data_IF_842568576545
#
_entry.id   IF_842568576545
#
_cell.length_a   1.000
_cell.length_b   1.000
_cell.length_c   1.000
_cell.angle_alpha   90.00
_cell.angle_beta   90.00
_cell.angle_gamma   90.00
#
_symmetry.space_group_name_H-M   'P 1'
#
loop_
_entity.id
_entity.type
_entity.pdbx_description
1 polymer ?
#
# COMPACT_ATOMS: atom_id res chain seq x y z
N UNK A 1 -19.83 -6.50 -7.08
CA UNK A 1 -20.69 -6.74 -6.11
C UNK A 1 -19.80 -7.88 -5.36
N UNK A 2 -19.14 -7.34 -4.36
CA UNK A 2 -18.39 -8.43 -3.71
C UNK A 2 -18.51 -9.25 -2.56
N UNK A 3 -19.84 -9.78 -2.68
CA UNK A 3 -20.28 -10.70 -1.50
C UNK A 3 -20.34 -11.99 -2.43
N UNK A 4 -20.29 -12.69 -3.99
CA UNK A 4 -20.23 -13.44 -4.41
C UNK A 4 -18.91 -13.52 -5.58
N UNK A 5 -18.86 -12.39 -5.68
CA UNK A 5 -17.40 -12.53 -6.97
C UNK A 5 -16.67 -11.61 -6.38
N UNK A 6 -14.92 -11.79 -6.98
CA UNK A 6 -14.01 -10.94 -6.50
C UNK A 6 -13.09 -11.78 -5.50
N UNK A 7 -12.94 -10.59 -4.66
CA UNK A 7 -11.32 -10.69 -3.30
C UNK A 7 -10.22 -12.38 -3.63
N UNK A 8 -10.03 -11.90 -4.97
CA UNK A 8 -8.75 -12.81 -5.76
C UNK A 8 -7.86 -12.10 -6.39
N UNK A 9 -6.93 -12.50 -6.32
CA UNK A 9 -5.70 -11.96 -7.29
C UNK A 9 -4.80 -12.23 -8.46
N UNK A 10 -5.21 -11.57 -9.60
CA UNK A 10 -5.12 -12.37 -11.00
C UNK A 10 -4.07 -11.89 -11.86
N UNK A 11 -3.23 -13.14 -11.92
CA UNK A 11 -2.15 -12.84 -13.04
C UNK A 11 -2.53 -13.35 -14.64
N UNK A 12 -2.19 -12.25 -15.16
CA UNK A 12 -2.38 -11.86 -16.82
C UNK A 12 -1.04 -11.72 -17.57
N UNK A 13 -1.05 -12.58 -18.93
CA UNK A 13 0.10 -12.26 -19.53
C UNK A 13 -0.11 -10.63 -20.34
N UNK A 14 1.04 -10.48 -20.90
CA UNK A 14 0.76 -8.78 -21.54
C UNK A 14 0.20 -8.63 -22.66
N UNK A 15 -0.68 -9.73 -23.13
CA UNK A 15 -1.64 -10.27 -23.90
C UNK A 15 -2.84 -10.06 -23.29
N UNK A 16 -3.07 -9.55 -22.43
CA UNK A 16 -4.23 -10.56 -21.36
C UNK A 16 -4.59 -11.55 -21.23
N UNK A 17 -3.79 -12.84 -21.30
CA UNK A 17 -4.36 -13.92 -20.94
C UNK A 17 -4.46 -14.11 -19.51
N UNK A 18 -5.01 -14.59 -18.97
CA UNK A 18 -5.30 -15.09 -18.06
C UNK A 18 -4.24 -16.74 -17.26
N UNK A 19 -3.28 -15.99 -16.05
CA UNK A 19 -2.52 -17.24 -15.86
C UNK A 19 -2.46 -17.69 -14.87
N UNK A 20 -3.05 -17.42 -13.52
CA UNK A 20 -3.10 -17.72 -12.27
C UNK A 20 -4.24 -16.25 -11.73
N UNK A 21 -4.62 -17.40 -10.43
CA UNK A 21 -5.49 -16.84 -9.64
C UNK A 21 -5.09 -16.99 -8.23
N UNK A 22 -4.86 -15.74 -7.16
CA UNK A 22 -4.70 -16.37 -5.93
C UNK A 22 -6.06 -15.89 -5.21
N UNK A 23 -6.19 -16.95 -3.66
CA UNK A 23 -7.41 -16.80 -3.07
C UNK A 23 -9.05 -17.16 -3.90
N UNK A 24 -9.80 -18.02 -2.88
CA UNK A 24 -11.19 -18.50 -3.89
C UNK A 24 -11.99 -17.41 -4.15
N UNK A 25 -12.91 -17.33 -4.93
CA UNK A 25 -14.34 -16.77 -4.79
C UNK A 25 -15.00 -16.57 -3.58
N UNK A 26 -15.63 -15.09 -3.45
CA UNK A 26 -16.53 -14.87 -2.11
C UNK A 26 -15.90 -14.41 -0.99
N UNK A 27 -14.81 -14.32 -0.93
CA UNK A 27 -14.16 -13.80 0.33
C UNK A 27 -14.24 -14.66 1.26
N UNK A 28 -13.00 -14.90 2.29
CA UNK A 28 -12.78 -15.60 3.44
C UNK A 28 -11.97 -14.98 4.42
N UNK A 29 -11.62 -15.64 5.55
CA UNK A 29 -10.69 -15.52 6.47
C UNK A 29 -9.79 -16.53 6.98
N UNK A 30 -10.23 -17.66 6.26
CA UNK A 30 -8.85 -18.56 6.21
C UNK A 30 -7.69 -18.20 5.43
N UNK A 31 -6.59 -18.99 5.19
CA UNK A 31 -5.50 -19.02 4.03
C UNK A 31 -6.18 -19.68 2.70
N UNK A 32 -7.10 -20.15 2.57
CA UNK A 32 -7.36 -20.39 0.96
C UNK A 32 -8.28 -19.27 0.20
N UNK A 33 -8.25 -17.88 1.30
CA UNK A 33 -9.26 -16.87 0.51
C UNK A 33 -8.46 -15.64 1.13
N UNK A 34 -9.19 -14.88 0.48
CA UNK A 34 -8.76 -12.99 1.08
C UNK A 34 -10.24 -12.20 0.76
N UNK A 35 -10.04 -11.30 1.86
CA UNK A 35 -11.26 -10.47 2.49
C UNK A 35 -10.91 -9.01 1.96
N UNK A 36 -11.42 -8.60 0.91
CA UNK A 36 -10.51 -7.07 0.55
C UNK A 36 -9.20 -7.37 0.58
N UNK A 37 -8.54 -7.80 -0.84
CA UNK A 37 -7.23 -7.76 -0.90
C UNK A 37 -7.03 -6.18 -1.42
N UNK A 38 -6.13 -5.57 -1.16
CA UNK A 38 -5.58 -3.98 -1.25
C UNK A 38 -4.71 -3.62 -2.00
N UNK A 39 -3.51 -4.67 -2.05
CA UNK A 39 -2.59 -4.56 -3.04
C UNK A 39 -1.61 -5.29 -2.97
N UNK A 40 -0.56 -5.94 -3.87
CA UNK A 40 0.37 -6.97 -4.22
C UNK A 40 1.65 -6.40 -4.66
N UNK A 41 2.74 -7.17 -4.32
CA UNK A 41 3.99 -7.05 -4.35
C UNK A 41 4.33 -8.21 -4.59
N UNK A 42 5.58 -8.04 -5.71
CA UNK A 42 5.87 -9.05 -6.41
C UNK A 42 7.52 -9.07 -6.32
N UNK A 43 8.23 -9.85 -5.79
CA UNK A 43 9.55 -9.59 -4.97
C UNK A 43 10.35 -9.91 -6.17
N UNK A 44 11.42 -9.65 -5.98
CA UNK A 44 12.69 -9.93 -7.32
C UNK A 44 12.83 -11.64 -7.24
N UNK A 45 12.66 -12.67 -6.80
CA UNK A 45 12.61 -13.93 -6.68
C UNK A 45 11.34 -14.51 -7.37
N UNK A 46 10.36 -13.96 -7.32
CA UNK A 46 9.18 -13.80 -7.74
C UNK A 46 7.86 -14.59 -6.71
N UNK A 47 8.54 -14.13 -5.19
CA UNK A 47 7.32 -13.93 -4.25
C UNK A 47 6.62 -13.25 -4.53
N UNK A 48 5.18 -13.75 -4.02
CA UNK A 48 3.71 -12.55 -3.98
C UNK A 48 3.94 -12.41 -2.67
N UNK A 49 3.73 -11.28 -2.69
CA UNK A 49 3.12 -10.94 -1.07
C UNK A 49 1.56 -9.79 -1.42
N UNK A 50 0.41 -10.42 -0.95
CA UNK A 50 -0.53 -9.79 -0.81
C UNK A 50 -1.05 -9.29 1.14
N UNK A 51 -1.34 -7.66 0.50
CA UNK A 51 -2.08 -7.15 1.65
C UNK A 51 -3.78 -7.52 1.86
N UNK A 52 -4.03 -7.68 2.70
CA UNK A 52 -5.87 -7.66 2.91
C UNK A 52 -6.14 -7.24 4.15
N UNK A 53 -7.62 -6.07 4.35
CA UNK A 53 -8.16 -5.66 5.05
C UNK A 53 -8.39 -3.93 5.44
N UNK A 54 -9.58 -4.02 4.87
CA UNK A 54 -10.54 -2.67 4.48
C UNK A 54 -11.23 -1.97 5.29
N UNK A 55 -11.70 -3.18 6.68
CA UNK A 55 -12.35 -2.54 7.83
C UNK A 55 -11.28 -2.34 8.81
N UNK A 56 -11.89 -0.93 9.75
CA UNK A 56 -11.46 -0.91 11.07
C UNK A 56 -12.21 -1.19 12.04
N UNK A 57 -13.16 -2.26 11.75
CA UNK A 57 -13.70 -2.94 12.90
C UNK A 57 -12.78 -4.01 13.57
N UNK A 58 -13.39 -4.27 14.63
CA UNK A 58 -12.24 -4.97 16.02
C UNK A 58 -12.49 -6.24 15.35
N UNK A 59 -11.33 -6.93 14.83
CA UNK A 59 -11.56 -8.70 14.46
C UNK A 59 -11.65 -8.88 13.00
N UNK A 60 -11.70 -7.91 11.96
CA UNK A 60 -11.50 -8.03 10.38
C UNK A 60 -10.55 -8.30 10.57
N UNK A 61 -10.30 -9.48 9.26
CA UNK A 61 -9.20 -9.72 8.99
C UNK A 61 -8.54 -8.75 7.90
N UNK A 62 -6.76 -8.67 8.72
CA UNK A 62 -5.89 -7.75 8.36
C UNK A 62 -4.60 -8.17 8.69
N UNK A 63 -4.05 -8.54 7.37
CA UNK A 63 -2.48 -9.42 7.31
C UNK A 63 -2.16 -9.38 5.89
N UNK A 64 -0.93 -10.10 5.73
CA UNK A 64 -0.11 -9.99 4.61
C UNK A 64 -0.15 -11.49 4.33
N UNK A 65 -0.02 -11.93 3.17
CA UNK A 65 0.19 -13.22 2.40
C UNK A 65 1.11 -13.35 1.49
N UNK A 66 2.37 -14.69 1.65
CA UNK A 66 2.99 -14.60 0.77
C UNK A 66 3.04 -16.31 0.47
N UNK A 67 3.48 -15.57 -0.92
CA UNK A 67 3.03 -17.15 -1.88
C UNK A 67 4.89 -17.34 -2.72
N UNK A 68 4.78 -18.57 -2.95
CA UNK A 68 6.04 -18.53 -4.17
C UNK A 68 5.39 -18.49 -5.57
N UNK A 69 6.65 -18.01 -6.82
CA UNK A 69 5.70 -17.73 -7.96
C UNK A 69 5.11 -18.51 -8.40
N UNK A 70 4.71 -19.82 -8.18
CA UNK A 70 3.68 -20.57 -8.98
C UNK A 70 2.75 -20.48 -8.01
N UNK A 71 2.16 -19.32 -7.17
CA UNK A 71 0.86 -19.60 -6.06
C UNK A 71 1.00 -20.14 -5.03
N UNK A 72 1.39 -21.02 -4.65
CA UNK A 72 1.34 -21.37 -3.53
C UNK A 72 1.24 -20.99 -2.18
N UNK A 73 0.55 -21.30 -1.33
CA UNK A 73 0.35 -20.12 -0.10
C UNK A 73 1.79 -20.83 0.80
N UNK A 74 2.14 -19.79 1.39
CA UNK A 74 3.84 -20.51 2.42
C UNK A 74 3.50 -19.78 3.52
N UNK A 75 2.76 -18.78 4.04
CA UNK A 75 2.09 -17.98 5.12
C UNK A 75 1.66 -16.76 5.60
N UNK A 76 1.38 -16.70 6.32
CA UNK A 76 0.28 -15.22 6.82
C UNK A 76 1.07 -14.52 7.80
N UNK A 77 0.85 -13.04 7.55
CA UNK A 77 1.28 -12.74 9.52
C UNK A 77 0.72 -11.10 9.14
N UNK A 78 0.76 -11.14 10.82
CA UNK A 78 -0.15 -9.64 11.08
C UNK A 78 -1.50 -10.54 11.81
N UNK A 79 -2.35 -9.68 12.01
CA UNK A 79 -3.67 -9.73 12.77
C UNK A 79 -4.57 -8.31 12.79
N UNK A 80 -5.66 -8.11 13.06
CA UNK A 80 -6.31 -7.00 13.34
C UNK A 80 -5.81 -6.64 14.99
N UNK A 81 -4.97 -5.04 14.74
CA UNK A 81 -4.44 -4.71 16.56
C UNK A 81 -3.47 -3.17 16.12
N UNK A 82 -3.38 -2.64 17.19
CA UNK A 82 -2.32 -1.70 17.03
C UNK A 82 -1.19 -1.67 17.49
N UNK A 83 -0.92 -2.88 18.38
CA UNK A 83 0.33 -3.40 18.64
C UNK A 83 1.41 -3.91 17.58
N UNK A 84 2.95 -3.17 17.21
CA UNK A 84 3.86 -3.73 16.30
C UNK A 84 3.82 -4.99 15.41
N UNK A 85 3.91 -5.48 14.72
CA UNK A 85 3.42 -6.43 13.56
C UNK A 85 1.80 -6.75 13.54
N UNK A 86 0.90 -6.08 13.95
CA UNK A 86 -0.39 -6.04 13.73
C UNK A 86 -1.17 -5.08 13.53
N UNK A 87 -1.90 -5.06 12.16
CA UNK A 87 -2.66 -4.24 11.25
C UNK A 87 -3.81 -3.04 11.31
N UNK A 88 -4.01 -2.45 10.97
CA UNK A 88 -5.04 -1.77 10.99
C UNK A 88 -5.36 -1.30 9.33
N UNK A 89 -6.01 -2.04 8.69
CA UNK A 89 -5.85 -1.43 6.81
C UNK A 89 -4.67 -1.19 6.41
N UNK A 90 -3.90 -2.78 6.40
CA UNK A 90 -2.54 -2.55 5.69
C UNK A 90 -2.94 -2.44 4.09
N UNK A 91 -2.72 -1.45 3.56
CA UNK A 91 -3.20 -0.57 2.50
C UNK A 91 -2.13 -0.59 0.89
N UNK A 92 -0.90 -0.67 1.52
CA UNK A 92 -0.41 -0.56 0.52
C UNK A 92 1.09 -1.25 0.45
N UNK A 93 1.97 -2.02 -0.36
CA UNK A 93 3.19 -2.49 0.11
C UNK A 93 3.83 -1.84 -1.10
N UNK A 94 5.24 -2.14 -0.50
CA UNK A 94 6.29 -2.15 -1.64
C UNK A 94 7.81 -2.66 -1.15
N UNK A 95 8.47 -3.24 -1.88
CA UNK A 95 9.79 -3.62 -1.19
C UNK A 95 11.20 -2.40 -1.71
N UNK A 96 12.00 -2.78 -0.76
CA UNK A 96 13.47 -2.35 -0.97
C UNK A 96 14.27 -3.01 -1.89
N UNK A 97 16.00 -2.00 -2.08
CA UNK A 97 16.63 -3.07 -2.37
C UNK A 97 17.69 -4.17 -1.49
N UNK A 98 17.22 -4.00 -0.99
CA UNK A 98 17.31 -4.75 0.44
C UNK A 98 16.83 -6.16 0.54
N UNK A 99 15.72 -6.13 0.00
CA UNK A 99 14.25 -6.58 0.14
C UNK A 99 13.55 -6.70 1.50
N UNK A 100 13.82 -5.74 1.98
CA UNK A 100 12.74 -5.30 3.09
C UNK A 100 11.03 -4.94 2.82
N UNK A 101 10.38 -5.60 3.47
CA UNK A 101 8.73 -5.47 2.63
C UNK A 101 8.02 -4.35 3.42
N UNK A 102 8.14 -3.07 3.09
CA UNK A 102 7.33 -2.20 3.53
C UNK A 102 5.68 -1.94 3.63
N UNK A 103 5.10 -2.12 4.61
CA UNK A 103 3.78 -1.79 4.80
C UNK A 103 3.12 -0.61 5.38
N UNK A 104 2.26 -0.17 4.33
CA UNK A 104 1.29 1.36 4.99
C UNK A 104 0.16 0.42 5.76
N UNK A 105 0.48 0.94 7.17
CA UNK A 105 -0.58 0.38 8.19
C UNK A 105 -1.18 1.98 8.30
N UNK A 106 -2.42 1.79 7.78
CA UNK A 106 -3.06 2.85 6.83
C UNK A 106 -4.00 3.09 8.19
N UNK A 107 -4.33 2.34 8.53
CA UNK A 107 -5.30 2.58 10.49
C UNK A 107 -5.01 3.13 10.96
N UNK A 108 -3.48 2.38 11.21
CA UNK A 108 -2.58 2.95 12.53
C UNK A 108 -1.78 3.84 12.24
N UNK A 109 -1.65 4.72 11.19
CA UNK A 109 -0.99 5.95 10.48
C UNK A 109 0.66 5.86 10.71
N UNK A 110 1.31 4.31 9.90
CA UNK A 110 2.35 3.87 10.27
C UNK A 110 3.09 3.77 8.85
N UNK A 111 4.22 3.14 9.08
CA UNK A 111 4.44 2.18 7.64
C UNK A 111 5.39 1.07 8.89
N UNK A 112 5.24 -0.17 8.41
CA UNK A 112 5.76 -1.21 9.27
C UNK A 112 6.85 -1.78 8.08
N UNK A 113 8.19 -2.33 9.04
CA UNK A 113 8.76 -2.72 7.67
C UNK A 113 9.47 -4.51 8.64
N UNK A 114 9.43 -5.38 7.51
CA UNK A 114 9.47 -6.60 8.32
C UNK A 114 10.22 -7.44 6.50
N UNK A 115 11.08 -8.23 7.45
CA UNK A 115 11.84 -9.52 6.39
C UNK A 115 10.96 -10.21 5.82
N UNK A 116 11.66 -10.55 4.26
CA UNK A 116 10.74 -11.44 3.75
C UNK A 116 10.31 -12.73 4.29
N UNK A 117 10.47 -13.50 5.97
CA UNK A 117 10.16 -14.16 6.72
C UNK A 117 8.62 -13.59 7.72
N UNK A 118 8.33 -12.15 7.50
CA UNK A 118 7.50 -11.98 8.24
C UNK A 118 8.03 -11.23 9.80
N UNK A 119 9.28 -11.31 9.97
CA UNK A 119 9.52 -10.81 11.11
C UNK A 119 9.77 -9.13 11.55
N UNK A 120 9.18 -8.73 12.03
CA UNK A 120 9.02 -6.95 11.98
C UNK A 120 10.76 -6.65 12.72
N UNK A 121 10.97 -5.87 11.87
CA UNK A 121 12.12 -4.57 11.45
C UNK A 121 12.24 -3.67 12.14
N UNK A 122 11.24 -2.52 11.97
CA UNK A 122 11.56 -1.33 11.92
C UNK A 122 9.89 -0.63 11.82
N UNK A 123 9.25 0.19 12.21
CA UNK A 123 8.24 1.14 12.39
C UNK A 123 7.99 3.04 12.34
N UNK A 124 7.69 2.97 11.68
CA UNK A 124 8.13 4.62 10.70
C UNK A 124 6.57 5.39 11.01
N UNK A 125 6.64 6.29 11.91
CA UNK A 125 5.36 7.38 12.14
C UNK A 125 5.66 8.41 10.95
N UNK A 126 6.47 9.28 9.94
CA UNK A 126 6.91 10.17 9.55
C UNK A 126 6.15 10.48 8.33
N UNK A 127 5.88 9.59 7.56
CA UNK A 127 4.94 9.20 6.28
C UNK A 127 3.63 9.24 6.50
N UNK A 128 2.98 9.51 7.82
CA UNK A 128 1.56 10.23 8.03
C UNK A 128 0.85 8.34 7.91
N UNK A 129 -0.58 8.67 7.32
CA UNK A 129 -1.85 7.95 6.61
C UNK A 129 -1.67 7.32 5.37
N UNK A 130 -0.88 6.72 5.05
CA UNK A 130 -0.23 6.18 3.56
C UNK A 130 -1.50 5.21 3.04
N UNK A 131 -2.15 5.82 1.82
CA UNK A 131 -2.58 4.90 1.50
C UNK A 131 -1.68 3.56 0.08
N UNK A 132 -1.33 4.42 -0.77
CA UNK A 132 -0.27 3.89 -1.28
C UNK A 132 1.27 3.93 -0.98
N UNK A 133 1.90 3.21 -1.40
CA UNK A 133 3.62 3.34 -1.29
C UNK A 133 4.19 2.43 -2.47
N UNK A 134 5.33 3.24 -3.21
CA UNK A 134 6.32 2.69 -3.84
C UNK A 134 7.80 2.72 -3.59
N UNK A 135 8.71 2.31 -3.52
CA UNK A 135 9.68 2.57 -3.65
C UNK A 135 10.59 2.37 -5.17
N UNK A 136 11.13 3.22 -5.33
CA UNK A 136 12.12 3.13 -6.95
C UNK A 136 13.30 2.07 -6.83
N UNK A 137 14.11 1.98 -7.62
CA UNK A 137 15.38 1.16 -7.73
C UNK A 137 16.49 1.83 -6.78
N UNK A 138 16.18 3.55 -6.73
CA UNK A 138 17.17 4.14 -5.95
C UNK A 138 16.90 3.80 -4.32
N UNK A 139 16.35 3.55 -4.00
CA UNK A 139 15.18 3.10 -2.38
C UNK A 139 14.51 4.71 -2.45
N UNK A 140 14.28 5.36 -3.09
CA UNK A 140 13.55 6.18 -3.17
C UNK A 140 11.49 5.97 -3.04
N UNK A 141 11.43 6.46 -1.56
CA UNK A 141 9.72 6.09 -1.38
C UNK A 141 8.99 7.04 -1.64
N UNK A 142 8.37 6.99 -2.51
CA UNK A 142 6.75 7.73 -2.64
C UNK A 142 5.64 7.34 -1.65
N UNK A 143 5.03 8.37 -1.01
CA UNK A 143 3.86 7.50 -0.15
C UNK A 143 2.87 8.92 -0.16
N UNK A 144 1.60 8.14 -0.93
CA UNK A 144 0.36 8.73 -1.01
C UNK A 144 -0.89 9.11 0.01
N UNK A 145 -0.57 10.14 0.58
CA UNK A 145 -2.06 10.49 1.52
C UNK A 145 -2.81 10.97 1.45
N UNK A 146 -3.61 9.94 0.73
CA UNK A 146 -5.11 10.82 0.44
C UNK A 146 -6.20 11.39 1.73
N UNK A 147 -6.43 11.22 2.98
CA UNK A 147 -6.75 11.17 3.54
C UNK A 147 -6.55 11.64 5.57
N UNK A 148 -5.59 12.65 5.37
CA UNK A 148 -5.02 13.33 6.56
C UNK A 148 -5.37 14.92 6.63
N UNK A 149 -5.94 15.22 7.55
CA UNK A 149 -7.11 16.45 7.77
C UNK A 149 -8.76 16.28 6.87
N UNK A 150 -8.68 15.64 6.36
CA UNK A 150 -10.22 15.00 5.85
C UNK A 150 -10.93 13.37 6.66
N UNK A 151 -10.43 12.69 6.44
CA UNK A 151 -10.99 11.55 7.17
C UNK A 151 -10.14 11.35 8.24
N UNK A 152 -9.42 11.54 8.12
CA UNK A 152 -8.70 11.53 9.88
C UNK A 152 -8.53 12.79 10.47
N UNK A 153 -8.69 13.62 11.22
CA UNK A 153 -8.07 14.29 11.74
C UNK A 153 -7.51 14.32 13.21
N UNK A 154 -7.46 12.74 13.39
CA UNK A 154 -6.30 12.81 14.57
C UNK A 154 -5.33 13.56 14.77
N UNK A 155 -4.39 13.63 13.52
CA UNK A 155 -3.16 14.70 13.33
C UNK A 155 -3.39 15.78 12.39
N UNK A 156 -3.94 16.93 13.48
CA UNK A 156 -4.40 18.27 12.90
C UNK A 156 -2.90 18.81 12.02
N UNK A 157 -1.87 18.18 12.10
CA UNK A 157 -0.80 19.27 11.60
C UNK A 157 -0.06 18.48 10.21
N UNK A 158 -0.95 17.36 10.04
CA UNK A 158 -0.63 16.64 9.03
C UNK A 158 -1.56 16.85 7.78
N UNK A 159 -0.86 17.45 6.58
CA UNK A 159 -1.23 17.65 5.56
C UNK A 159 -1.09 16.41 4.10
N UNK A 160 -2.22 16.21 3.57
CA UNK A 160 -2.37 15.40 2.58
C UNK A 160 -1.65 15.91 0.98
N UNK A 161 -0.96 15.09 0.50
CA UNK A 161 0.00 14.97 -0.42
C UNK A 161 0.87 13.71 -0.84
N UNK A 162 1.95 13.67 -1.83
CA UNK A 162 2.72 12.76 -1.29
C UNK A 162 3.98 13.36 -1.30
N UNK A 163 4.41 12.26 -0.40
CA UNK A 163 5.55 12.42 0.31
C UNK A 163 6.64 11.66 -0.27
N UNK A 164 7.41 12.17 -0.04
CA UNK A 164 8.80 11.59 -1.15
C UNK A 164 10.41 11.86 0.09
N UNK A 165 11.03 10.39 -0.02
CA UNK A 165 11.85 10.31 0.76
C UNK A 165 12.39 8.90 0.63
N UNK A 166 13.66 8.62 1.61
CA UNK A 166 14.39 7.63 1.74
C UNK A 166 13.67 6.31 2.32
N UNK A 167 13.68 5.26 1.53
CA UNK A 167 13.30 4.20 1.86
C UNK A 167 14.34 3.39 3.03
N UNK A 168 15.84 3.84 2.73
CA UNK A 168 17.33 3.63 3.73
C UNK A 168 17.01 4.59 5.31
N UNK A 169 16.97 5.71 5.34
CA UNK A 169 17.01 6.67 6.51
C UNK A 169 16.18 6.93 7.26
N UNK A 170 15.03 6.46 6.55
CA UNK A 170 13.49 7.44 7.07
C UNK A 170 12.89 8.59 6.70
N UNK A 171 14.00 9.76 6.04
CA UNK A 171 13.82 11.06 6.12
C UNK A 171 12.46 11.33 5.18
N UNK A 172 11.82 12.03 5.44
CA UNK A 172 10.60 12.84 4.15
C UNK A 172 11.81 14.02 4.08
N UNK A 173 11.98 13.94 2.61
CA UNK A 173 12.71 15.26 1.85
C UNK A 173 11.73 16.16 1.35
N UNK A 174 10.74 15.97 0.88
CA UNK A 174 9.78 16.19 0.32
C UNK A 174 8.57 15.80 0.34
N UNK A 175 7.69 17.24 -0.19
CA UNK A 175 5.72 17.16 -0.13
C UNK A 175 5.21 17.56 -1.24
N UNK A 176 4.59 16.77 -2.07
CA UNK A 176 3.90 17.21 -3.02
C UNK A 176 2.92 17.77 -2.64
N UNK A 177 1.62 18.86 -2.23
CA UNK A 177 0.68 18.80 -1.16
C UNK A 177 -0.83 18.48 -2.28
N UNK A 178 -1.36 18.14 -1.77
CA UNK A 178 -2.77 18.83 -2.55
C UNK A 178 -3.36 20.13 -2.45
N UNK A 179 -3.63 20.01 -4.50
CA UNK A 179 -3.64 21.05 -4.94
C UNK A 179 -5.05 21.85 -4.96
N UNK A 180 -6.00 20.68 -3.56
CA UNK A 180 -7.32 21.04 -3.68
C UNK A 180 -7.56 20.63 -2.03
N UNK A 181 -7.03 21.77 -1.27
CA UNK A 181 -7.12 21.97 0.18
C UNK A 181 -8.19 21.74 1.19
N UNK A 182 -9.29 22.30 0.66
CA UNK A 182 -10.82 22.39 1.14
C UNK A 182 -11.52 21.26 0.44
N UNK A 183 -10.97 20.30 -0.39
CA UNK A 183 -11.29 19.12 -0.47
C UNK A 183 -11.73 18.59 0.78
N UNK A 184 -13.07 17.54 0.48
CA UNK A 184 -13.55 16.50 2.02
C UNK A 184 -13.50 15.39 1.33
N UNK A 185 -12.91 14.49 1.90
CA UNK A 185 -12.58 13.12 1.96
C UNK A 185 -11.68 12.58 1.08
N UNK A 186 -11.23 11.81 0.41
CA UNK A 186 -10.25 11.05 -0.36
C UNK A 186 -9.88 12.43 -1.59
N UNK A 187 -9.14 13.39 -1.47
CA UNK A 187 -9.24 14.42 -2.52
C UNK A 187 -7.82 14.77 -3.41
N UNK A 188 -6.81 13.69 -3.08
CA UNK A 188 -5.95 13.58 -3.70
C UNK A 188 -5.08 11.88 -4.21
N UNK A 189 -4.05 11.59 -4.29
CA UNK A 189 -3.40 10.92 -4.95
C UNK A 189 -3.77 9.23 -3.77
N UNK A 190 -4.22 8.73 -4.04
CA UNK A 190 -4.80 7.10 -3.43
C UNK A 190 -3.33 6.14 -3.57
N UNK A 191 -3.27 6.28 -5.32
CA UNK A 191 -2.02 5.52 -4.97
C UNK A 191 -1.12 6.56 -5.86
N UNK A 192 0.41 5.62 -5.48
CA UNK A 192 1.66 6.72 -6.22
C UNK A 192 2.40 5.51 -7.33
N UNK A 193 3.30 6.48 -8.34
CA UNK A 193 4.55 5.77 -8.72
C UNK A 193 5.09 6.54 -9.56
N UNK A 194 6.11 5.99 -9.41
CA UNK A 194 7.41 7.20 -10.56
C UNK A 194 7.71 6.19 -11.57
N UNK A 195 7.98 7.25 -12.27
CA UNK A 195 8.91 6.44 -13.73
C UNK A 195 10.65 6.94 -13.29
N UNK A 196 10.83 6.08 -14.35
CA UNK A 196 12.76 6.06 -14.33
C UNK A 196 13.43 7.35 -14.88
N UNK A 197 12.38 8.69 -15.22
CA UNK A 197 12.70 9.87 -15.92
C UNK A 197 12.31 10.52 -14.56
N UNK A 198 11.93 10.49 -13.55
CA UNK A 198 11.75 11.18 -12.14
C UNK A 198 10.23 11.65 -12.35
N UNK A 199 9.30 11.54 -13.54
CA UNK A 199 7.69 11.83 -13.02
C UNK A 199 7.00 10.97 -12.19
N UNK A 200 6.46 11.76 -11.45
CA UNK A 200 4.96 10.88 -10.55
C UNK A 200 4.01 11.14 -10.71
N UNK A 201 3.03 9.65 -10.64
CA UNK A 201 2.13 9.58 -10.84
C UNK A 201 1.09 9.55 -9.63
N UNK A 202 0.49 10.26 -9.29
CA UNK A 202 -0.84 10.23 -8.71
C UNK A 202 -1.91 9.62 -9.01
N UNK A 203 -2.55 8.38 -8.42
CA UNK A 203 -4.10 8.38 -9.04
C UNK A 203 -5.19 8.31 -7.90
N UNK A 204 -5.90 9.32 -8.39
CA UNK A 204 -6.55 10.17 -7.57
C UNK A 204 -8.17 9.48 -7.29
N UNK A 205 -9.21 8.89 -6.30
CA UNK A 205 -10.13 8.38 -6.23
C UNK A 205 -11.34 9.94 -6.22
N UNK A 206 -11.31 10.51 -5.93
CA UNK A 206 -12.21 11.38 -5.63
C UNK A 206 -11.94 12.77 -4.95
N UNK A 207 -12.88 13.89 -5.65
CA UNK A 207 -13.92 13.76 -5.97
C UNK A 207 -13.94 14.15 -7.96
N UNK A 208 -12.28 14.41 -7.87
CA UNK A 208 -12.00 14.80 -9.52
C UNK A 208 -11.87 13.88 -10.39
N UNK A 209 -11.43 12.47 -9.12
CA UNK A 209 -11.00 11.41 -10.18
C UNK A 209 -9.55 11.24 -11.01
N UNK A 210 -8.67 10.37 -11.53
CA UNK A 210 -8.15 10.10 -12.15
C UNK A 210 -6.51 10.15 -12.01
N UNK A 211 -5.80 9.89 -12.96
CA UNK A 211 -4.32 10.38 -13.10
C UNK A 211 -3.58 11.40 -12.93
N UNK A 212 -2.55 11.71 -12.03
CA UNK A 212 -2.27 13.39 -11.73
C UNK A 212 -0.40 12.96 -12.28
N UNK A 213 -0.18 14.19 -13.56
CA UNK A 213 1.60 13.69 -13.66
C UNK A 213 1.80 15.02 -13.25
N UNK A 214 3.07 14.77 -12.06
CA UNK A 214 4.02 15.47 -11.73
C UNK A 214 5.22 15.62 -12.37
N UNK A 215 5.55 16.72 -12.86
CA UNK A 215 6.63 17.15 -13.47
C UNK A 215 8.19 17.89 -12.73
N UNK A 216 9.52 16.84 -12.34
CA UNK A 216 10.60 17.82 -11.95
C UNK A 216 10.27 19.14 -13.20
N UNK A 217 10.45 20.43 -12.87
CA UNK A 217 10.95 21.72 -13.55
C UNK A 217 12.47 21.40 -14.20
N UNK A 218 11.72 21.84 -15.24
CA UNK A 218 13.76 22.07 -15.53
C UNK A 218 14.10 23.25 -15.32
N UNK A 219 15.65 22.67 -14.72
CA UNK A 219 16.36 23.76 -14.40
C UNK A 219 17.04 24.75 -15.58
#
# INVERSE_FOLDING_TARGET
DGEHYGHQVHKFSPTGVHLMSLGQKGGGQNDEYFYTPNDVHVAPDGSIFVGEGHSSAEGSTNRVHKFDADGNHLFSFGEWGTEPGNFRQPHGLAMDSKGRLFVADRGNDRIQIFDQEGNLLDVWHQFSRLSGIYIDENDVLYGADSESGSVNPDHGDWVRGIRIGSAITSEVEFLINDPLPDCRGTCTAEGVVADKHGNIFGAEVGPVGGIKRYVRPIK
#
